data_IF_905463463786
#
_entry.id   IF_905463463786
#
_cell.length_a   1.000
_cell.length_b   1.000
_cell.length_c   1.000
_cell.angle_alpha   90.00
_cell.angle_beta   90.00
_cell.angle_gamma   90.00
#
_symmetry.space_group_name_H-M   'P 1'
#
loop_
_entity.id
_entity.type
_entity.pdbx_description
1 polymer ?
#
# COMPACT_ATOMS: atom_id res chain seq x y z
N UNK A 1 -64.55 9.75 53.60
CA UNK A 1 -65.28 9.36 52.46
C UNK A 1 -63.79 10.09 51.60
N UNK A 2 -63.82 9.62 50.49
CA UNK A 2 -62.90 10.19 49.30
C UNK A 2 -62.73 11.69 49.23
N UNK A 3 -61.52 11.88 49.17
CA UNK A 3 -61.33 12.32 47.74
C UNK A 3 -59.72 12.40 47.20
N UNK A 4 -59.35 11.63 46.16
CA UNK A 4 -58.39 11.09 45.49
C UNK A 4 -57.68 12.48 44.69
N UNK A 5 -56.29 12.92 44.92
CA UNK A 5 -55.89 13.62 44.30
C UNK A 5 -54.57 13.19 43.42
N UNK A 6 -54.51 12.71 42.05
CA UNK A 6 -53.05 12.35 41.68
C UNK A 6 -52.49 13.30 41.21
N UNK A 7 -51.26 12.91 42.19
CA UNK A 7 -50.06 13.33 41.62
C UNK A 7 -49.59 13.11 40.16
N UNK A 8 -49.52 13.53 39.35
CA UNK A 8 -49.06 13.37 38.13
C UNK A 8 -47.14 13.69 38.19
N UNK A 9 -46.83 12.50 38.80
CA UNK A 9 -45.35 12.44 38.64
C UNK A 9 -44.67 12.40 36.99
N UNK A 10 -44.31 13.92 36.02
CA UNK A 10 -43.84 13.32 35.10
C UNK A 10 -42.63 12.85 35.67
N UNK A 11 -41.93 11.40 34.75
CA UNK A 11 -41.25 10.92 34.92
C UNK A 11 -40.21 11.77 33.42
N UNK A 12 -39.55 12.38 33.87
CA UNK A 12 -38.43 13.13 33.20
C UNK A 12 -37.29 12.05 32.82
N UNK A 13 -37.48 11.18 32.22
CA UNK A 13 -36.69 10.04 31.25
C UNK A 13 -35.35 10.87 30.89
N UNK A 14 -34.08 11.35 32.15
CA UNK A 14 -32.75 11.75 31.17
C UNK A 14 -32.81 10.69 30.27
N UNK A 15 -33.47 11.14 29.38
CA UNK A 15 -32.13 10.62 28.05
C UNK A 15 -30.76 10.88 28.02
N UNK A 16 -29.98 10.10 28.10
CA UNK A 16 -28.62 10.22 28.32
C UNK A 16 -28.56 9.79 26.46
N UNK A 17 -28.76 11.63 25.69
CA UNK A 17 -28.12 11.10 23.99
C UNK A 17 -26.72 11.51 24.49
N UNK A 18 -26.22 10.06 23.84
CA UNK A 18 -24.76 9.15 23.91
C UNK A 18 -24.58 10.31 22.21
N UNK A 19 -23.26 10.75 22.06
CA UNK A 19 -22.47 10.93 21.15
C UNK A 19 -23.11 11.74 19.76
N UNK A 20 -22.77 12.72 19.42
CA UNK A 20 -23.20 13.75 18.23
C UNK A 20 -22.36 13.52 17.13
N UNK A 21 -21.01 13.42 17.34
CA UNK A 21 -20.20 13.09 16.11
C UNK A 21 -19.56 11.75 16.05
N UNK A 22 -19.52 11.26 15.13
CA UNK A 22 -18.29 9.99 15.20
C UNK A 22 -16.82 10.77 14.39
N UNK A 23 -15.62 10.08 14.72
CA UNK A 23 -14.65 10.28 13.93
C UNK A 23 -13.64 8.49 14.45
N UNK A 24 -13.06 8.39 12.83
CA UNK A 24 -12.40 7.21 12.65
C UNK A 24 -11.22 7.33 12.28
N UNK A 25 -10.54 6.71 13.17
CA UNK A 25 -8.92 6.72 12.03
C UNK A 25 -8.12 5.59 11.83
N UNK A 26 -7.63 5.86 10.83
CA UNK A 26 -7.08 4.53 9.79
C UNK A 26 -5.58 4.73 10.11
N UNK A 27 -4.65 3.61 10.78
CA UNK A 27 -3.14 4.15 10.75
C UNK A 27 -2.81 2.86 9.68
N UNK A 28 -1.69 2.97 8.83
CA UNK A 28 -1.15 2.36 7.86
C UNK A 28 0.11 2.46 7.40
N UNK A 29 1.20 1.45 7.09
CA UNK A 29 2.48 2.59 6.81
C UNK A 29 2.63 2.76 5.40
N UNK A 30 2.64 3.54 4.83
CA UNK A 30 2.82 3.85 3.37
C UNK A 30 4.07 3.29 2.69
N UNK A 31 4.04 2.44 1.50
CA UNK A 31 2.56 2.26 0.84
C UNK A 31 1.97 0.97 0.93
N UNK A 32 1.81 0.65 2.20
CA UNK A 32 1.22 -0.81 2.56
C UNK A 32 -0.03 -0.16 3.18
N UNK A 33 -0.70 -0.56 2.61
CA UNK A 33 -2.50 -0.54 3.56
C UNK A 33 -2.70 -2.01 4.12
N UNK A 34 -2.35 -2.87 3.75
CA UNK A 34 -2.41 -4.05 4.09
C UNK A 34 -2.12 -4.55 5.42
N UNK A 35 -0.84 -3.81 6.03
CA UNK A 35 -0.22 -3.92 7.20
C UNK A 35 -1.02 -3.75 8.32
N UNK A 36 -1.92 -4.78 9.02
CA UNK A 36 -2.64 -4.62 10.31
C UNK A 36 -1.78 -4.57 11.39
N UNK A 37 -0.15 -5.21 11.60
CA UNK A 37 0.32 -5.15 12.14
C UNK A 37 1.10 -3.24 12.25
N UNK A 38 0.56 -2.52 13.16
CA UNK A 38 1.17 -1.20 13.09
C UNK A 38 2.64 -0.69 13.16
N UNK A 39 3.92 -2.30 12.80
CA UNK A 39 4.80 -2.04 13.06
C UNK A 39 6.05 -1.45 12.32
N UNK A 40 6.55 -0.22 12.44
CA UNK A 40 7.11 0.42 11.13
C UNK A 40 8.61 0.29 11.97
N UNK A 41 9.30 0.34 10.61
CA UNK A 41 11.26 0.85 10.99
C UNK A 41 11.17 2.30 10.31
N UNK A 42 12.83 2.45 10.52
CA UNK A 42 12.82 3.59 10.08
C UNK A 42 12.91 4.12 8.59
N UNK A 43 12.09 5.06 8.20
CA UNK A 43 12.24 5.27 7.05
C UNK A 43 11.54 5.01 6.11
N UNK A 44 10.40 4.03 6.91
CA UNK A 44 8.62 4.16 6.77
C UNK A 44 7.85 5.52 6.62
N UNK A 45 6.75 5.95 5.83
CA UNK A 45 6.24 6.55 6.10
C UNK A 45 5.03 6.32 6.44
N UNK A 46 4.52 7.14 7.66
CA UNK A 46 3.51 6.22 8.87
C UNK A 46 2.34 7.19 7.97
N UNK A 47 1.15 6.91 8.52
CA UNK A 47 0.03 7.13 6.99
C UNK A 47 -1.08 6.92 8.21
N UNK A 48 -1.74 8.48 8.96
CA UNK A 48 -3.06 8.89 9.78
C UNK A 48 -4.02 9.24 9.14
N UNK A 49 -4.97 7.94 8.28
CA UNK A 49 -6.27 8.97 8.07
C UNK A 49 -7.51 8.86 8.96
N UNK A 50 -7.95 9.91 9.14
CA UNK A 50 -9.42 9.96 9.63
C UNK A 50 -10.34 9.91 8.98
N UNK A 51 -11.81 9.30 9.39
CA UNK A 51 -13.33 9.84 8.71
C UNK A 51 -14.33 10.33 9.83
N UNK A 52 -15.06 11.13 9.04
CA UNK A 52 -16.35 11.15 9.83
C UNK A 52 -17.40 10.62 9.35
N UNK A 53 -18.83 10.05 10.31
CA UNK A 53 -19.45 8.90 9.76
C UNK A 53 -21.03 10.14 8.73
N UNK A 54 -20.94 11.46 8.64
CA UNK A 54 -21.77 12.46 8.43
C UNK A 54 -21.49 13.08 7.21
N UNK A 55 -20.99 12.53 6.09
CA UNK A 55 -20.39 13.08 4.79
C UNK A 55 -21.52 12.65 3.96
N UNK A 56 -21.48 13.74 2.83
CA UNK A 56 -22.73 13.69 1.26
C UNK A 56 -21.16 13.14 0.53
N UNK A 57 -21.48 12.28 -0.15
CA UNK A 57 -20.54 11.78 -1.70
C UNK A 57 -21.32 12.04 -3.01
N UNK A 58 -20.40 12.75 -3.62
CA UNK A 58 -20.81 12.96 -4.95
C UNK A 58 -20.39 11.86 -6.09
N UNK A 59 -19.89 10.60 -5.83
CA UNK A 59 -19.40 9.32 -5.95
C UNK A 59 -18.73 8.51 -5.17
N UNK A 60 -19.32 7.83 -4.84
CA UNK A 60 -18.99 6.39 -3.89
C UNK A 60 -19.01 5.05 -4.67
N UNK A 61 -17.78 4.52 -5.39
CA UNK A 61 -17.98 3.32 -5.83
C UNK A 61 -17.20 2.38 -5.44
N UNK A 62 -17.82 1.37 -4.81
CA UNK A 62 -16.84 0.55 -4.26
C UNK A 62 -16.83 -1.32 -5.61
N UNK A 63 -17.31 -0.31 -6.54
CA UNK A 63 -17.45 -1.81 -7.73
C UNK A 63 -17.69 -3.09 -7.60
N UNK A 64 -18.22 -3.51 -5.89
CA UNK A 64 -18.63 -4.75 -6.01
C UNK A 64 -20.17 -5.11 -6.43
N UNK A 65 -20.82 -4.55 -7.33
CA UNK A 65 -21.77 -4.90 -8.44
C UNK A 65 -20.71 -5.48 -9.84
N UNK A 66 -19.74 -5.22 -10.15
CA UNK A 66 -18.95 -6.03 -11.24
C UNK A 66 -19.52 -5.25 -12.29
N UNK A 67 -19.70 -3.41 -12.44
CA UNK A 67 -19.71 -2.97 -13.04
C UNK A 67 -19.51 -1.40 -12.73
N UNK A 68 -18.97 -0.87 -13.69
CA UNK A 68 -18.87 0.78 -13.12
C UNK A 68 -20.18 1.26 -12.81
N UNK A 69 -21.55 1.13 -12.99
CA UNK A 69 -22.65 2.07 -12.78
C UNK A 69 -22.75 3.44 -13.02
N UNK A 70 -23.20 4.30 -11.90
CA UNK A 70 -23.31 5.55 -12.37
C UNK A 70 -22.24 6.29 -12.19
N UNK A 71 -21.82 7.30 -12.74
CA UNK A 71 -20.69 8.89 -12.19
C UNK A 71 -19.73 8.25 -13.27
N UNK A 72 -19.32 7.29 -14.12
CA UNK A 72 -18.07 7.20 -14.93
C UNK A 72 -19.20 7.52 -16.30
N UNK A 73 -17.72 7.52 -17.76
CA UNK A 73 -17.87 7.62 -18.53
C UNK A 73 -18.20 6.92 -19.73
N UNK A 74 -18.62 6.71 -20.88
CA UNK A 74 -18.68 5.33 -21.93
C UNK A 74 -17.41 5.32 -22.72
N UNK A 75 -16.88 3.90 -22.81
CA UNK A 75 -15.98 4.27 -23.67
C UNK A 75 -14.66 3.76 -23.25
N UNK A 76 -14.54 3.54 -21.82
CA UNK A 76 -13.16 3.69 -20.83
C UNK A 76 -12.90 2.31 -21.25
N UNK A 77 -11.13 2.59 -21.10
CA UNK A 77 -10.25 1.61 -21.06
C UNK A 77 -10.02 0.76 -19.93
N UNK A 78 -10.81 0.43 -19.44
CA UNK A 78 -11.10 -0.12 -17.90
C UNK A 78 -11.97 -1.33 -18.50
N UNK A 79 -11.67 -2.10 -16.98
CA UNK A 79 -12.81 -3.30 -16.80
C UNK A 79 -12.74 -3.38 -15.59
N UNK A 80 -14.46 -3.55 -14.46
CA UNK A 80 -14.19 -4.22 -13.27
C UNK A 80 -14.27 -6.13 -13.41
N UNK A 81 -13.46 -6.56 -12.82
CA UNK A 81 -12.90 -7.26 -12.47
C UNK A 81 -13.75 -8.39 -11.26
N UNK A 82 -14.51 -9.16 -11.34
CA UNK A 82 -14.52 -10.45 -10.12
C UNK A 82 -13.30 -11.31 -9.37
N UNK A 83 -12.90 -11.19 -8.66
CA UNK A 83 -12.24 -11.85 -8.34
C UNK A 83 -11.92 -13.26 -8.03
N UNK A 84 -13.29 -13.79 -8.53
CA UNK A 84 -13.45 -14.82 -8.56
C UNK A 84 -13.91 -15.88 -9.56
N UNK A 85 -12.95 -16.83 -10.12
CA UNK A 85 -11.66 -16.97 -9.31
C UNK A 85 -10.74 -16.03 -9.62
N UNK A 86 -9.63 -16.31 -8.41
CA UNK A 86 -8.54 -15.10 -8.07
C UNK A 86 -7.59 -15.04 -9.48
N UNK A 87 -7.53 -13.57 -9.49
CA UNK A 87 -6.81 -13.14 -10.53
C UNK A 87 -5.68 -12.47 -10.35
N UNK A 88 -4.87 -12.65 -11.38
CA UNK A 88 -3.17 -12.15 -10.51
C UNK A 88 -2.60 -12.75 -9.10
N UNK A 89 -3.80 -13.35 -8.51
CA UNK A 89 -3.58 -13.72 -6.69
C UNK A 89 -3.72 -12.62 -5.98
N UNK A 90 -4.21 -11.59 -6.70
CA UNK A 90 -4.94 -10.43 -6.14
C UNK A 90 -5.68 -10.00 -5.16
N UNK A 91 -5.84 -10.47 -4.05
CA UNK A 91 -6.80 -10.08 -2.92
C UNK A 91 -7.18 -8.46 -3.25
N UNK A 92 -8.72 -8.57 -3.47
CA UNK A 92 -9.35 -6.68 -3.47
C UNK A 92 -9.01 -6.29 -1.82
N UNK A 93 -9.13 -5.14 -1.53
CA UNK A 93 -8.76 -4.36 -0.90
C UNK A 93 -9.05 -4.51 0.43
N UNK A 94 -8.64 -4.98 1.49
CA UNK A 94 -9.29 -5.43 2.79
C UNK A 94 -10.46 -4.72 3.65
N UNK A 95 -10.86 -3.60 3.25
CA UNK A 95 -12.41 -2.99 3.03
C UNK A 95 -12.36 -2.25 2.28
N UNK A 96 -14.12 -1.34 2.09
CA UNK A 96 -15.27 -2.92 2.78
C UNK A 96 -15.57 -3.61 2.15
N UNK A 97 -15.72 -4.44 3.59
CA UNK A 97 -16.84 -5.50 3.18
C UNK A 97 -18.04 -5.83 2.35
N UNK A 98 -18.63 -6.85 0.95
CA UNK A 98 -17.54 -7.30 0.26
C UNK A 98 -16.74 -6.76 -0.36
N UNK A 99 -15.51 -7.25 -0.58
CA UNK A 99 -14.31 -6.97 -1.34
C UNK A 99 -14.07 -7.85 -2.36
N UNK A 100 -15.01 -7.99 -3.15
CA UNK A 100 -14.25 -9.34 -4.80
C UNK A 100 -14.77 -8.76 -5.69
N UNK A 101 -14.57 -7.58 -5.93
CA UNK A 101 -14.39 -6.98 -7.34
C UNK A 101 -13.35 -5.77 -7.15
N UNK A 102 -12.58 -4.93 -7.98
CA UNK A 102 -11.97 -3.80 -8.33
C UNK A 102 -11.70 -3.85 -10.03
N UNK A 103 -11.57 -2.43 -10.30
CA UNK A 103 -11.43 -1.95 -11.50
C UNK A 103 -9.51 -2.49 -12.07
N UNK A 104 -9.88 -3.17 -13.01
CA UNK A 104 -8.42 -3.09 -13.31
C UNK A 104 -7.76 -2.97 -14.70
N UNK A 105 -6.91 -2.33 -14.88
CA UNK A 105 -6.12 -1.81 -16.11
C UNK A 105 -5.46 -2.37 -16.97
N UNK A 106 -6.11 -3.47 -17.54
CA UNK A 106 -5.29 -4.87 -18.38
C UNK A 106 -5.16 -4.69 -19.51
N UNK A 107 -5.07 -5.79 -19.79
CA UNK A 107 -4.51 -6.12 -21.34
C UNK A 107 -5.53 -5.21 -22.34
N UNK A 108 -7.22 -5.66 -22.11
CA UNK A 108 -7.89 -5.00 -23.04
C UNK A 108 -8.13 -3.17 -22.80
N UNK A 109 -7.46 -2.52 -21.95
CA UNK A 109 -7.20 -1.47 -22.33
C UNK A 109 -6.32 -1.30 -23.10
N UNK A 110 -7.13 -0.07 -24.32
CA UNK A 110 -5.74 0.73 -25.47
C UNK A 110 -5.06 2.01 -24.51
N UNK A 111 -4.03 2.11 -25.53
CA UNK A 111 -3.21 3.33 -24.22
C UNK A 111 -4.10 4.90 -25.20
N UNK A 112 -4.52 5.71 -23.78
CA UNK A 112 -3.82 5.44 -22.88
C UNK A 112 -5.16 5.37 -22.36
N UNK A 113 -4.64 4.13 -20.75
CA UNK A 113 -5.20 3.15 -19.90
C UNK A 113 -6.22 4.69 -19.00
N UNK A 114 -7.09 4.70 -19.08
CA UNK A 114 -8.00 6.03 -18.33
C UNK A 114 -9.06 5.38 -17.91
N UNK A 115 -9.58 5.82 -16.64
CA UNK A 115 -11.02 6.14 -16.01
C UNK A 115 -11.37 6.96 -15.89
N UNK A 116 -12.36 7.53 -16.35
CA UNK A 116 -13.16 8.81 -16.36
C UNK A 116 -14.24 9.25 -15.69
N UNK A 117 -13.89 10.05 -14.73
CA UNK A 117 -15.92 10.12 -14.46
C UNK A 117 -16.30 10.75 -15.39
N UNK A 118 -17.95 11.31 -15.03
CA UNK A 118 -19.14 12.09 -15.50
C UNK A 118 -18.54 13.27 -15.04
N UNK A 119 -19.11 14.48 -15.53
CA UNK A 119 -18.90 15.73 -14.44
C UNK A 119 -19.97 16.13 -13.39
N UNK A 120 -19.46 16.00 -12.41
CA UNK A 120 -19.63 16.54 -10.95
C UNK A 120 -19.88 17.69 -10.90
N UNK A 121 -20.81 18.46 -9.92
CA UNK A 121 -20.99 19.47 -9.16
C UNK A 121 -19.77 19.16 -8.04
N UNK A 122 -18.72 20.08 -8.03
CA UNK A 122 -17.95 19.61 -7.12
C UNK A 122 -17.64 20.89 -6.27
N UNK A 123 -18.54 22.03 -6.73
CA UNK A 123 -18.72 23.44 -5.79
C UNK A 123 -18.37 23.19 -3.95
N UNK A 124 -18.65 21.90 -3.41
CA UNK A 124 -18.72 21.59 -2.41
C UNK A 124 -18.39 20.19 -2.02
N UNK A 125 -17.60 19.95 -2.41
CA UNK A 125 -16.47 18.94 -2.66
C UNK A 125 -14.90 19.06 -2.23
N UNK A 126 -14.15 18.70 -1.56
CA UNK A 126 -13.49 18.77 -0.68
C UNK A 126 -11.77 17.74 -0.95
N UNK A 127 -12.05 16.76 -0.84
CA UNK A 127 -11.23 15.56 -1.14
C UNK A 127 -11.68 14.39 -2.09
N UNK A 128 -10.78 13.85 -2.72
CA UNK A 128 -11.39 12.31 -3.28
C UNK A 128 -9.73 11.24 -2.58
N UNK A 129 -11.00 10.23 -2.55
CA UNK A 129 -10.61 9.08 -2.14
C UNK A 129 -10.33 8.20 -2.98
N UNK A 130 -9.58 6.96 -3.21
CA UNK A 130 -9.49 5.78 -3.66
C UNK A 130 -8.61 4.49 -3.05
N UNK A 131 -8.75 3.44 -3.40
CA UNK A 131 -7.34 2.56 -3.34
C UNK A 131 -6.91 2.37 -4.89
N UNK A 132 -5.62 2.26 -4.83
CA UNK A 132 -4.59 1.72 -6.07
C UNK A 132 -3.84 0.44 -5.71
N UNK A 133 -3.44 -0.08 -6.61
CA UNK A 133 -2.61 -1.09 -6.64
C UNK A 133 -1.36 -1.01 -8.01
N UNK A 134 -0.59 -0.99 -8.19
CA UNK A 134 0.67 -1.86 -9.51
C UNK A 134 0.61 -3.48 -9.50
N UNK A 135 0.79 -4.09 -10.84
CA UNK A 135 1.15 -5.39 -10.66
C UNK A 135 2.63 -5.32 -10.51
N UNK A 136 2.45 -6.84 -10.01
CA UNK A 136 4.14 -6.83 -9.98
C UNK A 136 5.09 -6.98 -11.24
N UNK A 137 6.41 -6.25 -11.28
CA UNK A 137 7.22 -6.90 -11.65
C UNK A 137 7.54 -8.15 -12.76
N UNK A 138 7.83 -8.12 -13.78
CA UNK A 138 8.65 -9.42 -14.04
C UNK A 138 7.38 -10.92 -14.24
N UNK A 139 6.28 -10.50 -13.17
CA UNK A 139 4.78 -11.70 -13.62
C UNK A 139 4.54 -11.81 -14.62
N UNK A 140 4.34 -12.98 -15.60
CA UNK A 140 3.31 -13.19 -16.73
C UNK A 140 2.09 -12.75 -16.43
N UNK A 141 2.30 -11.88 -17.95
CA UNK A 141 1.25 -11.12 -18.44
C UNK A 141 -0.58 -11.75 -18.10
N UNK A 142 -1.72 -11.77 -17.89
CA UNK A 142 -1.47 -10.05 -17.26
C UNK A 142 -1.22 -9.50 -16.01
N UNK A 143 -0.36 -10.23 -15.96
CA UNK A 143 -0.48 -9.53 -14.07
C UNK A 143 1.23 -8.89 -13.65
N UNK A 144 1.75 -8.51 -15.31
CA UNK A 144 3.36 -7.58 -14.90
C UNK A 144 2.56 -6.06 -14.90
N UNK A 145 3.54 -5.43 -13.84
CA UNK A 145 2.94 -3.79 -13.61
C UNK A 145 4.44 -2.78 -13.90
N UNK A 146 3.92 -1.85 -13.80
CA UNK A 146 4.72 -0.33 -14.34
C UNK A 146 6.05 -0.96 -13.55
N UNK A 147 7.14 -0.57 -14.27
CA UNK A 147 8.22 -0.75 -13.54
C UNK A 147 9.54 0.66 -14.10
N UNK A 148 8.71 1.53 -15.25
CA UNK A 148 9.61 2.56 -15.20
C UNK A 148 8.83 3.84 -15.29
N UNK A 149 9.72 4.75 -14.50
CA UNK A 149 9.27 5.89 -14.17
C UNK A 149 7.71 6.70 -15.38
N UNK A 150 8.33 6.49 -16.22
CA UNK A 150 6.84 7.02 -17.28
C UNK A 150 5.71 6.40 -17.26
N UNK A 151 5.65 5.10 -16.51
CA UNK A 151 4.32 3.96 -16.63
C UNK A 151 3.86 4.27 -15.47
N UNK A 152 3.87 5.06 -14.62
CA UNK A 152 3.31 5.21 -13.58
C UNK A 152 1.66 6.09 -14.08
N UNK A 153 0.41 5.92 -13.04
CA UNK A 153 -0.41 6.72 -12.80
C UNK A 153 -0.53 7.74 -11.96
N UNK A 154 -1.80 8.78 -12.70
CA UNK A 154 -1.92 10.13 -12.37
C UNK A 154 -2.77 10.24 -12.03
N UNK A 155 -3.62 11.25 -11.35
CA UNK A 155 -5.18 11.95 -11.27
C UNK A 155 -4.95 12.71 -11.89
N UNK A 156 -5.91 13.07 -12.52
CA UNK A 156 -6.12 14.60 -13.37
C UNK A 156 -7.83 15.04 -13.05
N UNK A 157 -8.02 16.39 -13.53
CA UNK A 157 -9.46 16.91 -13.69
C UNK A 157 -9.11 17.81 -14.85
N UNK A 158 -10.61 18.13 -14.94
CA UNK A 158 -10.71 18.88 -16.44
C UNK A 158 -12.04 19.38 -15.92
N UNK A 159 -12.07 20.89 -15.50
CA UNK A 159 -13.85 21.62 -15.94
C UNK A 159 -13.99 22.58 -17.20
N UNK A 160 -13.48 21.78 -18.28
CA UNK A 160 -14.10 22.26 -19.60
C UNK A 160 -14.77 20.61 -20.62
N UNK A 161 -15.38 19.81 -19.75
CA UNK A 161 -15.79 18.53 -20.25
C UNK A 161 -14.90 17.91 -21.11
N UNK A 162 -13.53 17.87 -20.43
CA UNK A 162 -12.22 16.91 -21.24
C UNK A 162 -11.67 17.51 -22.23
N UNK A 163 -12.03 18.64 -22.45
CA UNK A 163 -11.44 19.27 -23.68
C UNK A 163 -10.17 19.62 -23.39
N UNK A 164 -9.65 20.76 -22.16
CA UNK A 164 -8.41 20.71 -20.93
C UNK A 164 -7.94 20.01 -20.11
N UNK A 165 -7.15 18.82 -19.76
CA UNK A 165 -6.69 18.52 -18.24
C UNK A 165 -5.93 19.20 -17.40
N UNK A 166 -6.16 19.34 -16.75
CA UNK A 166 -4.86 19.45 -15.56
C UNK A 166 -4.48 18.33 -14.88
N UNK A 167 -2.87 18.26 -14.29
CA UNK A 167 -2.27 16.92 -13.64
C UNK A 167 -3.01 17.87 -11.81
N UNK A 168 -2.91 16.99 -10.88
CA UNK A 168 -3.22 17.60 -9.72
C UNK A 168 -2.83 18.79 -9.03
N UNK A 169 -1.16 19.23 -9.63
CA UNK A 169 -0.89 19.97 -9.10
C UNK A 169 -0.82 21.67 -9.32
N UNK A 170 -2.11 21.53 -10.31
CA UNK A 170 -2.55 22.08 -11.01
C UNK A 170 -2.14 22.88 -12.56
N UNK A 171 -0.60 22.01 -13.14
CA UNK A 171 -0.12 22.08 -14.46
C UNK A 171 -1.18 21.40 -15.20
N UNK A 172 -1.20 21.98 -16.52
CA UNK A 172 -1.83 21.59 -17.74
C UNK A 172 -1.11 20.24 -18.12
N UNK A 173 -1.75 19.48 -18.41
CA UNK A 173 -1.21 18.22 -19.42
C UNK A 173 -0.10 18.54 -20.53
N UNK A 174 0.63 17.97 -20.76
CA UNK A 174 1.48 18.16 -22.13
C UNK A 174 0.87 17.15 -23.10
N UNK A 175 0.58 17.97 -24.29
CA UNK A 175 -0.35 17.53 -25.90
C UNK A 175 0.22 15.57 -25.84
N UNK A 176 -0.63 14.56 -25.76
CA UNK A 176 -0.24 12.69 -25.57
C UNK A 176 0.10 12.59 -26.69
N UNK A 177 1.32 12.46 -27.35
CA UNK A 177 1.64 11.33 -28.00
C UNK A 177 1.43 9.70 -28.40
N UNK A 178 0.70 8.92 -29.24
CA UNK A 178 1.32 7.71 -29.77
C UNK A 178 2.29 7.42 -29.50
N UNK A 179 2.33 6.20 -28.99
CA UNK A 179 3.75 4.95 -29.09
C UNK A 179 4.25 5.12 -30.01
N UNK A 180 5.28 5.26 -30.80
CA UNK A 180 5.91 5.18 -31.76
C UNK A 180 5.53 6.08 -32.76
N UNK A 181 4.66 7.33 -32.91
CA UNK A 181 4.67 8.42 -33.83
C UNK A 181 5.81 9.09 -34.40
N UNK A 182 7.03 9.01 -33.51
CA UNK A 182 8.20 9.33 -33.82
C UNK A 182 7.76 10.96 -34.13
N UNK A 183 7.20 11.58 -33.07
CA UNK A 183 7.61 12.87 -32.39
C UNK A 183 8.54 13.45 -31.55
N UNK A 184 8.95 14.13 -31.71
CA UNK A 184 10.29 14.46 -30.61
C UNK A 184 9.42 14.93 -29.14
N UNK A 185 8.63 15.30 -28.79
CA UNK A 185 7.75 15.79 -27.68
C UNK A 185 6.54 14.90 -27.52
N UNK A 186 6.14 13.64 -28.10
CA UNK A 186 5.38 12.72 -27.96
C UNK A 186 5.47 11.87 -26.19
N UNK A 187 4.53 11.27 -25.57
CA UNK A 187 4.86 10.82 -24.59
C UNK A 187 4.61 9.33 -25.09
N UNK A 188 5.83 9.07 -25.82
CA UNK A 188 6.10 7.60 -26.85
C UNK A 188 6.74 7.21 -25.86
N UNK A 189 6.71 5.73 -25.15
CA UNK A 189 7.64 5.15 -24.06
C UNK A 189 8.55 4.40 -24.24
N UNK A 190 9.70 5.35 -24.40
CA UNK A 190 11.02 5.65 -24.32
C UNK A 190 11.21 6.44 -23.04
N UNK A 191 11.36 6.00 -21.39
CA UNK A 191 11.45 7.20 -20.84
C UNK A 191 13.07 7.74 -21.02
N UNK A 192 13.53 7.37 -21.61
CA UNK A 192 14.69 7.47 -21.55
C UNK A 192 15.55 9.05 -22.12
N UNK A 193 14.69 9.79 -22.75
CA UNK A 193 14.43 10.55 -24.22
C UNK A 193 13.47 11.63 -23.52
N UNK A 194 12.93 11.74 -22.62
CA UNK A 194 12.13 12.49 -21.91
C UNK A 194 12.87 12.99 -20.65
N UNK A 195 12.72 14.30 -20.94
CA UNK A 195 13.78 15.45 -20.24
C UNK A 195 12.64 15.20 -18.87
N UNK A 196 13.80 15.07 -18.06
CA UNK A 196 13.72 15.25 -16.23
C UNK A 196 12.45 15.85 -16.14
N UNK A 197 11.62 16.08 -16.06
CA UNK A 197 10.17 16.55 -15.89
C UNK A 197 9.53 15.32 -15.12
N UNK A 198 10.05 14.61 -14.06
CA UNK A 198 9.66 15.11 -12.58
C UNK A 198 8.77 15.67 -12.33
N UNK A 199 7.39 14.93 -12.70
CA UNK A 199 6.21 14.91 -12.27
C UNK A 199 6.46 14.02 -11.03
N UNK A 200 7.03 14.45 -10.04
CA UNK A 200 6.97 14.71 -8.56
C UNK A 200 6.00 15.38 -7.67
N UNK A 201 5.01 15.64 -8.44
CA UNK A 201 3.89 16.42 -8.01
C UNK A 201 2.64 15.74 -7.26
N UNK A 202 1.93 16.37 -6.89
CA UNK A 202 0.86 15.83 -6.07
C UNK A 202 0.16 14.81 -7.32
N UNK A 203 -0.29 13.81 -6.38
CA UNK A 203 -1.28 13.02 -7.16
C UNK A 203 -0.54 12.12 -8.54
N UNK A 204 0.85 11.59 -8.60
CA UNK A 204 1.64 10.59 -9.12
C UNK A 204 2.49 9.61 -8.57
N UNK A 205 1.97 8.15 -9.21
CA UNK A 205 2.62 7.33 -8.52
C UNK A 205 3.97 6.66 -9.50
N UNK A 206 5.10 7.18 -9.07
CA UNK A 206 6.01 6.58 -9.80
C UNK A 206 6.87 5.06 -9.23
N UNK A 207 6.22 4.38 -10.54
CA UNK A 207 6.80 3.23 -10.05
C UNK A 207 8.86 2.77 -10.19
N UNK A 208 9.25 3.91 -10.49
CA UNK A 208 10.62 3.29 -10.25
C UNK A 208 11.32 4.57 -9.59
N UNK A 209 10.98 5.03 -8.17
CA UNK A 209 11.18 6.16 -7.44
C UNK A 209 13.00 5.62 -7.05
N UNK A 210 13.48 4.96 -7.72
CA UNK A 210 15.04 4.79 -7.07
C UNK A 210 15.86 4.69 -8.88
N UNK A 211 15.07 4.93 -9.70
CA UNK A 211 15.32 5.47 -11.63
C UNK A 211 16.50 4.31 -11.75
N UNK A 212 16.41 3.21 -11.46
CA UNK A 212 16.95 2.14 -11.72
C UNK A 212 16.58 1.34 -13.04
N UNK A 213 15.85 2.10 -13.88
CA UNK A 213 15.35 1.81 -15.01
C UNK A 213 14.66 0.03 -15.36
N UNK A 214 13.55 0.31 -14.33
CA UNK A 214 12.61 -1.13 -14.48
C UNK A 214 13.89 -2.35 -14.23
N UNK A 215 14.34 -2.16 -13.25
CA UNK A 215 15.24 -3.53 -12.46
C UNK A 215 15.12 -3.65 -11.26
N UNK A 216 13.97 -2.90 -10.36
CA UNK A 216 13.24 -3.17 -9.46
C UNK A 216 11.86 -3.46 -9.61
N UNK A 217 11.52 -3.53 -8.50
CA UNK A 217 9.61 -4.15 -8.38
C UNK A 217 9.53 -2.66 -7.87
N UNK A 218 7.92 -1.81 -8.43
CA UNK A 218 7.66 -0.76 -7.63
C UNK A 218 7.27 -0.98 -6.78
N UNK A 219 7.51 0.16 -5.36
CA UNK A 219 7.10 0.40 -4.30
C UNK A 219 5.12 0.06 -4.06
N UNK A 220 4.68 0.12 -5.15
CA UNK A 220 2.69 0.25 -5.00
C UNK A 220 2.36 -0.75 -5.63
N UNK A 221 3.23 -2.35 -5.32
CA UNK A 221 2.80 -3.27 -5.73
C UNK A 221 1.45 -3.96 -4.03
N UNK A 222 1.43 -3.29 -3.19
CA UNK A 222 0.46 -3.98 -2.22
C UNK A 222 -1.12 -2.15 -2.55
N UNK A 223 -1.87 -2.95 -2.16
CA UNK A 223 -3.28 -1.34 -2.26
C UNK A 223 -2.83 -0.97 -1.38
N UNK A 224 -2.69 0.51 -1.89
CA UNK A 224 -2.41 1.77 -1.24
C UNK A 224 -4.00 2.95 -1.23
N UNK A 225 -4.41 3.56 0.13
CA UNK A 225 -5.41 4.79 -0.03
C UNK A 225 -4.87 5.55 -0.34
N UNK A 226 -5.51 6.29 -1.16
CA UNK A 226 -4.95 8.00 -1.11
C UNK A 226 -6.29 8.55 -0.44
N UNK A 227 -5.66 9.61 0.31
CA UNK A 227 -7.05 10.71 0.45
C UNK A 227 -6.21 12.13 0.67
N UNK A 228 -6.15 12.46 -0.92
CA UNK A 228 -6.54 13.98 -1.14
C UNK A 228 -7.41 15.05 -1.33
N UNK A 229 -6.79 16.09 -0.99
CA UNK A 229 -7.42 17.38 -1.14
C UNK A 229 -7.69 17.47 -2.41
N UNK A 230 -9.15 17.52 -2.81
CA UNK A 230 -9.43 18.46 -4.66
C UNK A 230 -8.87 20.02 -4.65
N UNK A 231 -8.02 20.28 -5.90
CA UNK A 231 -7.63 21.46 -6.14
C UNK A 231 -8.41 22.39 -5.73
N UNK A 232 -8.46 23.92 -5.19
CA UNK A 232 -9.42 24.59 -5.64
C UNK A 232 -9.79 24.92 -7.08
N UNK A 233 -9.15 24.49 -8.07
CA UNK A 233 -9.60 25.09 -9.18
C UNK A 233 -10.67 24.08 -10.01
N UNK A 234 -10.28 22.52 -9.46
CA UNK A 234 -11.19 21.49 -10.06
C UNK A 234 -12.63 21.55 -8.82
N UNK A 235 -12.61 22.67 -8.03
CA UNK A 235 -14.28 22.49 -7.34
C UNK A 235 -14.91 23.59 -7.93
N UNK A 236 -15.62 23.21 -8.83
CA UNK A 236 -16.43 23.75 -9.82
C UNK A 236 -18.14 23.21 -9.75
N UNK A 237 -18.88 23.62 -10.43
CA UNK A 237 -20.37 23.45 -10.84
C UNK A 237 -20.30 22.10 -12.06
N UNK A 238 -18.84 21.58 -12.52
CA UNK A 238 -18.80 20.74 -13.37
C UNK A 238 -17.38 20.47 -13.87
N UNK A 239 -16.96 19.69 -12.92
CA UNK A 239 -15.60 18.76 -12.90
C UNK A 239 -15.46 17.41 -13.23
N UNK A 240 -14.91 17.13 -13.87
CA UNK A 240 -14.71 15.60 -13.94
C UNK A 240 -13.19 15.45 -13.74
N UNK A 241 -13.08 14.05 -13.35
CA UNK A 241 -11.63 13.28 -12.57
C UNK A 241 -11.34 12.43 -13.35
N UNK A 242 -10.08 12.10 -13.93
CA UNK A 242 -9.82 10.92 -13.96
C UNK A 242 -8.76 10.56 -13.81
N UNK A 243 -8.09 8.56 -13.83
CA UNK A 243 -6.81 8.32 -13.80
C UNK A 243 -6.72 7.77 -14.88
N UNK A 244 -5.29 8.27 -14.79
CA UNK A 244 -4.43 7.77 -16.50
C UNK A 244 -3.05 7.32 -16.38
N UNK A 245 -2.71 6.38 -17.12
CA UNK A 245 -1.84 5.77 -17.42
C UNK A 245 -1.50 6.18 -18.95
N UNK A 246 -0.03 6.87 -19.52
CA UNK A 246 -0.19 7.74 -20.41
C UNK A 246 1.04 6.73 -21.06
N UNK A 247 1.47 6.14 -20.64
CA UNK A 247 2.56 4.98 -21.45
C UNK A 247 2.28 3.81 -20.65
N UNK A 248 3.04 2.44 -21.52
CA UNK A 248 3.10 1.65 -21.12
C UNK A 248 3.87 0.88 -21.67
N UNK A 249 4.87 0.07 -21.50
CA UNK A 249 5.63 -1.26 -22.51
C UNK A 249 5.10 -1.78 -23.67
N UNK A 250 3.49 -2.36 -23.19
CA UNK A 250 2.66 -2.83 -24.86
C UNK A 250 1.28 -2.87 -24.08
N UNK A 251 0.17 -3.36 -24.40
CA UNK A 251 -1.30 -3.55 -24.35
C UNK A 251 -0.84 -4.73 -23.07
N UNK A 252 0.20 -5.57 -22.95
CA UNK A 252 0.23 -6.59 -22.11
C UNK A 252 0.83 -6.73 -20.88
N UNK A 253 1.39 -5.20 -20.83
CA UNK A 253 2.03 -5.13 -19.67
C UNK A 253 1.89 -3.91 -18.67
N UNK A 254 2.36 -3.19 -17.74
CA UNK A 254 2.38 -2.12 -17.15
C UNK A 254 0.18 -2.22 -16.71
N UNK A 255 0.10 -2.86 -15.88
CA UNK A 255 -1.37 -3.29 -14.95
C UNK A 255 -1.46 -2.91 -14.04
N UNK A 256 -2.27 -2.10 -13.71
CA UNK A 256 -3.16 -1.62 -12.34
C UNK A 256 -3.79 -1.83 -12.29
N UNK A 257 -4.63 -1.79 -10.42
CA UNK A 257 -5.52 -1.79 -10.00
C UNK A 257 -6.47 -0.45 -9.51
N UNK A 258 -7.69 0.00 -8.88
CA UNK A 258 -8.21 0.88 -8.45
C UNK A 258 -9.47 0.98 -7.49
N UNK A 259 -9.86 0.86 -6.77
CA UNK A 259 -10.54 0.30 -6.07
C UNK A 259 -11.49 1.10 -5.21
N UNK A 260 -12.56 1.66 -4.26
CA UNK A 260 -13.13 2.63 -3.49
C UNK A 260 -12.69 3.73 -3.33
N UNK A 261 -13.34 4.25 -4.68
CA UNK A 261 -13.25 5.55 -5.72
C UNK A 261 -14.52 6.59 -4.67
N UNK A 262 -14.39 7.72 -4.21
CA UNK A 262 -15.45 8.09 -3.30
C UNK A 262 -14.90 9.75 -3.64
N UNK A 263 -15.11 10.52 -4.02
CA UNK A 263 -15.89 12.48 -3.97
C UNK A 263 -16.37 12.82 -2.99
N UNK A 264 -15.75 13.21 -1.94
CA UNK A 264 -16.18 13.68 -0.33
C UNK A 264 -16.68 15.17 -0.24
N UNK A 265 -17.89 15.53 0.24
CA UNK A 265 -18.32 17.07 -0.48
C UNK A 265 -19.21 17.06 1.49
N UNK A 266 -19.46 18.30 1.13
CA UNK A 266 -19.57 18.98 2.84
C UNK A 266 -21.64 19.19 2.29
N UNK A 267 -21.82 18.16 3.21
CA UNK A 267 -23.35 18.52 3.86
C UNK A 267 -23.79 19.79 4.74
N UNK A 268 -22.50 19.87 5.80
CA UNK A 268 -22.81 21.02 6.77
C UNK A 268 -21.63 22.09 6.82
N UNK A 269 -21.57 22.76 7.88
CA UNK A 269 -20.27 23.76 7.62
C UNK A 269 -19.02 22.90 8.45
N UNK A 270 -17.93 23.52 8.12
CA UNK A 270 -16.73 22.62 8.43
C UNK A 270 -16.76 22.11 9.92
N UNK A 271 -15.63 21.16 9.80
CA UNK A 271 -15.03 21.02 10.49
C UNK A 271 -13.61 20.78 11.01
N UNK A 272 -13.11 20.57 11.72
CA UNK A 272 -11.44 20.56 12.20
C UNK A 272 -11.03 19.38 12.63
N UNK A 273 -10.05 19.17 11.99
CA UNK A 273 -9.28 17.77 12.50
C UNK A 273 -7.92 17.83 12.95
N UNK A 274 -7.84 17.66 14.52
CA UNK A 274 -6.33 17.73 15.00
C UNK A 274 -5.61 16.39 15.30
N UNK A 275 -4.37 16.49 15.49
CA UNK A 275 -3.14 15.23 15.92
C UNK A 275 -2.90 16.09 16.81
N UNK A 276 -2.82 14.92 18.23
CA UNK A 276 -1.87 15.42 19.41
C UNK A 276 -0.90 13.92 19.84
N UNK A 277 0.19 13.82 18.92
CA UNK A 277 1.22 12.86 19.35
C UNK A 277 1.06 13.36 20.71
N UNK A 278 1.91 11.59 21.40
CA UNK A 278 2.85 11.56 22.31
C UNK A 278 3.90 11.20 22.24
N UNK A 279 5.32 12.36 22.04
CA UNK A 279 6.60 11.58 21.92
C UNK A 279 7.06 11.15 23.36
N UNK A 280 7.09 9.92 23.57
CA UNK A 280 7.51 9.44 24.51
C UNK A 280 9.11 10.19 24.84
N UNK A 281 9.59 11.18 25.41
CA UNK A 281 10.60 11.81 25.86
C UNK A 281 11.09 13.26 24.84
N UNK A 282 10.70 14.05 24.02
CA UNK A 282 11.02 15.00 23.99
C UNK A 282 9.84 15.84 22.85
N UNK A 283 9.27 16.82 23.60
CA UNK A 283 8.92 18.09 23.04
C UNK A 283 7.89 17.87 22.13
N UNK A 284 6.46 18.41 22.25
CA UNK A 284 5.88 19.10 21.54
C UNK A 284 4.70 18.71 20.93
N UNK A 285 3.28 18.61 20.79
CA UNK A 285 2.92 18.24 19.53
C UNK A 285 2.53 18.91 18.44
N UNK A 286 2.79 18.55 17.45
CA UNK A 286 2.54 19.08 16.30
C UNK A 286 1.26 19.38 16.24
N UNK A 287 1.04 20.40 16.20
CA UNK A 287 -0.43 20.83 16.18
C UNK A 287 -0.64 21.21 14.33
N UNK A 288 -0.70 19.60 13.46
CA UNK A 288 -0.65 20.18 11.89
C UNK A 288 -2.23 20.41 11.43
N UNK A 289 -2.32 21.64 11.22
CA UNK A 289 -3.57 21.76 11.00
C UNK A 289 -3.40 21.73 9.26
N UNK A 290 -4.25 20.34 8.91
CA UNK A 290 -4.82 19.98 7.65
C UNK A 290 -5.48 21.46 7.15
N UNK A 291 -5.52 21.82 5.88
CA UNK A 291 -6.44 22.78 5.19
C UNK A 291 -7.83 22.52 5.61
N UNK A 292 -8.29 23.78 6.16
CA UNK A 292 -9.77 23.94 6.94
C UNK A 292 -10.50 22.80 6.70
N UNK A 293 -10.64 22.32 5.54
CA UNK A 293 -12.44 21.64 5.39
C UNK A 293 -11.75 20.13 4.29
N UNK A 294 -11.69 19.10 4.99
CA UNK A 294 -11.97 18.09 4.30
C UNK A 294 -13.34 17.14 4.88
N UNK A 295 -14.56 17.09 3.96
CA UNK A 295 -15.67 16.64 4.31
C UNK A 295 -15.35 15.26 4.83
N UNK A 296 -14.58 14.27 4.03
CA UNK A 296 -14.17 12.56 4.33
C UNK A 296 -12.79 12.54 4.38
N UNK A 297 -12.45 12.94 6.02
CA UNK A 297 -10.93 12.45 6.41
C UNK A 297 -10.21 14.02 6.45
N UNK A 298 -8.88 13.28 6.50
CA UNK A 298 -7.46 13.76 6.62
C UNK A 298 -6.33 13.16 6.89
N UNK A 299 -5.50 13.27 6.27
CA UNK A 299 -4.08 12.70 5.83
C UNK A 299 -2.99 13.28 6.48
N UNK A 300 -2.39 12.76 7.60
CA UNK A 300 -1.13 13.07 8.41
C UNK A 300 0.02 12.10 8.21
N UNK A 301 0.60 13.05 7.48
CA UNK A 301 1.63 11.56 7.34
C UNK A 301 3.33 12.07 8.09
N UNK A 302 3.88 11.09 8.70
CA UNK A 302 5.16 11.00 9.43
C UNK A 302 5.94 10.04 9.23
N UNK A 303 6.95 10.85 9.41
CA UNK A 303 8.61 9.88 8.72
C UNK A 303 9.50 10.02 10.64
N UNK A 304 9.10 9.48 11.23
CA UNK A 304 9.96 8.77 12.31
C UNK A 304 10.73 8.77 12.00
N UNK A 305 12.37 10.00 13.01
CA UNK A 305 13.75 9.69 13.26
C UNK A 305 14.25 8.98 14.30
N UNK A 306 13.48 8.13 15.30
CA UNK A 306 13.80 6.88 16.33
C UNK A 306 12.58 6.11 16.08
N UNK A 307 13.30 4.97 16.81
CA UNK A 307 12.40 4.10 16.85
C UNK A 307 11.53 4.54 18.24
N UNK A 308 10.56 3.61 18.53
CA UNK A 308 9.79 3.92 19.88
C UNK A 308 7.93 3.92 19.69
N UNK A 309 7.16 3.40 20.56
CA UNK A 309 5.98 3.38 20.32
C UNK A 309 5.07 5.10 20.11
N UNK A 310 4.52 5.45 19.20
CA UNK A 310 4.23 6.73 18.80
C UNK A 310 2.65 6.30 18.80
N UNK A 311 1.83 6.71 20.25
CA UNK A 311 0.22 7.28 19.79
C UNK A 311 -0.09 8.84 19.73
N UNK A 312 -0.89 8.47 18.86
CA UNK A 312 -1.91 9.76 17.90
C UNK A 312 -3.15 9.78 18.58
N UNK A 313 -3.84 11.36 18.88
CA UNK A 313 -5.05 11.01 19.25
C UNK A 313 -5.54 12.38 17.98
N UNK A 314 -6.75 11.57 17.03
CA UNK A 314 -7.48 12.36 16.34
C UNK A 314 -8.52 12.89 16.74
N UNK A 315 -8.95 14.21 16.58
CA UNK A 315 -10.16 14.97 17.12
C UNK A 315 -10.39 15.38 16.00
N UNK A 316 -11.67 15.36 16.29
CA UNK A 316 -12.63 15.88 14.67
C UNK A 316 -13.46 16.91 16.21
N UNK A 317 -13.93 17.88 15.24
CA UNK A 317 -14.79 19.19 15.83
C UNK A 317 -15.94 19.64 14.53
N UNK A 318 -16.79 19.34 15.04
CA UNK A 318 -18.46 19.58 14.49
C UNK A 318 -18.70 20.98 15.02
N UNK A 319 -18.76 21.73 13.90
CA UNK A 319 -19.08 23.52 14.03
C UNK A 319 -20.55 23.84 13.59
N UNK A 320 -21.40 22.54 13.48
CA UNK A 320 -22.75 22.76 12.90
C UNK A 320 -23.95 22.37 13.80
N UNK A 321 -22.98 21.87 14.59
CA UNK A 321 -24.26 21.29 16.27
C UNK A 321 -24.16 22.22 17.27
N UNK A 322 -24.37 23.62 17.05
CA UNK A 322 -24.85 24.56 18.00
C UNK A 322 -26.59 25.08 18.08
N UNK A 323 -26.95 23.77 18.50
CA UNK A 323 -28.96 23.44 18.99
C UNK A 323 -28.35 24.65 19.25
N UNK A 324 -29.69 25.48 19.28
CA UNK A 324 -30.29 26.73 20.24
C UNK A 324 -30.15 26.83 21.51
N UNK A 325 -28.68 27.09 22.21
CA UNK A 325 -28.79 26.88 23.65
C UNK A 325 -27.44 26.13 23.88
N UNK A 326 -26.77 25.46 23.05
CA UNK A 326 -25.39 24.77 23.14
C UNK A 326 -24.23 25.74 23.15
N UNK A 327 -22.98 26.21 23.83
CA UNK A 327 -22.16 26.95 23.56
C UNK A 327 -20.60 26.53 23.69
N UNK A 328 -20.49 25.48 22.79
CA UNK A 328 -19.74 24.96 22.58
C UNK A 328 -19.95 23.36 21.52
N UNK A 329 -19.07 23.73 20.00
CA UNK A 329 -18.88 22.88 19.86
C UNK A 329 -19.09 21.31 20.06
N UNK A 330 -19.03 20.22 18.95
CA UNK A 330 -19.29 18.64 19.26
C UNK A 330 -17.91 18.41 18.80
N UNK A 331 -17.37 17.62 19.92
CA UNK A 331 -15.63 17.02 19.41
C UNK A 331 -15.60 15.63 19.92
N UNK A 332 -15.06 15.37 18.99
CA UNK A 332 -15.23 13.24 18.86
C UNK A 332 -13.48 13.24 18.73
N UNK A 333 -13.35 11.86 19.25
CA UNK A 333 -11.40 11.77 19.46
C UNK A 333 -11.93 10.16 19.16
N UNK A 334 -10.80 9.58 18.33
CA UNK A 334 -10.38 8.47 18.52
C UNK A 334 -8.89 8.31 18.18
N UNK A 335 -8.12 6.99 18.23
CA UNK A 335 -6.79 6.83 18.72
C UNK A 335 -5.98 5.58 17.87
N UNK A 336 -5.10 5.90 16.86
CA UNK A 336 -3.77 5.01 16.19
C UNK A 336 -2.63 5.35 17.20
N UNK A 337 -2.02 3.93 17.59
CA UNK A 337 -0.78 3.73 17.66
C UNK A 337 0.19 2.71 16.51
N UNK A 338 1.61 3.55 16.59
CA UNK A 338 2.21 2.44 15.24
C UNK A 338 3.55 2.11 16.62
N UNK A 339 4.18 1.40 16.56
CA UNK A 339 5.15 0.71 17.55
C UNK A 339 6.63 0.24 16.41
N UNK A 340 7.51 1.06 16.53
CA UNK A 340 8.86 0.89 16.05
C UNK A 340 9.39 -0.16 16.61
N UNK A 341 9.75 -1.23 15.39
CA UNK A 341 10.59 -2.39 15.49
C UNK A 341 12.01 -2.17 14.52
N UNK A 342 13.03 -2.75 14.68
CA UNK A 342 14.17 -2.74 14.11
C UNK A 342 14.31 -3.14 13.18
N UNK A 343 15.02 -2.64 11.87
CA UNK A 343 15.72 -3.43 11.15
C UNK A 343 16.50 -4.15 10.86
N UNK A 344 16.50 -5.50 9.75
CA UNK A 344 16.91 -6.93 9.82
C UNK A 344 18.00 -7.42 9.25
N UNK A 345 19.56 -7.96 8.96
CA UNK A 345 19.95 -8.26 8.16
C UNK A 345 19.71 -9.90 8.07
N UNK A 346 19.76 -10.44 7.10
CA UNK A 346 19.19 -12.15 7.07
C UNK A 346 20.81 -12.71 6.30
N UNK A 347 21.80 -12.86 7.11
CA UNK A 347 22.80 -14.16 6.64
C UNK A 347 22.11 -15.57 6.46
N UNK A 348 22.52 -15.92 5.19
CA UNK A 348 22.27 -17.52 5.13
C UNK A 348 23.07 -18.26 4.34
N UNK A 349 23.80 -19.09 4.86
CA UNK A 349 24.28 -20.51 4.43
C UNK A 349 23.79 -21.77 4.25
N UNK A 350 23.58 -21.82 2.81
CA UNK A 350 22.71 -23.11 2.48
C UNK A 350 23.32 -24.25 3.11
N UNK A 351 22.48 -25.46 2.47
CA UNK A 351 22.90 -26.44 2.90
C UNK A 351 24.67 -26.88 2.15
N UNK A 352 25.43 -27.59 2.75
CA UNK A 352 26.51 -28.08 1.94
C UNK A 352 26.80 -29.52 1.00
N UNK A 353 26.08 -30.32 1.16
CA UNK A 353 25.73 -31.27 0.71
C UNK A 353 24.64 -32.17 0.38
N UNK A 354 24.38 -33.06 -0.48
CA UNK A 354 23.24 -33.62 -0.57
C UNK A 354 22.67 -34.83 0.84
N UNK A 355 21.44 -34.49 0.98
CA UNK A 355 20.61 -35.15 2.29
C UNK A 355 20.91 -34.49 3.40
N UNK A 356 22.71 -33.35 3.79
CA UNK A 356 22.56 -33.07 4.73
C UNK A 356 21.33 -31.80 5.76
N UNK A 357 21.30 -31.25 6.30
CA UNK A 357 20.88 -30.35 7.14
C UNK A 357 22.18 -29.34 8.04
N UNK A 358 22.58 -29.18 7.30
CA UNK A 358 24.06 -28.24 8.04
C UNK A 358 23.55 -26.63 7.53
N UNK A 359 22.28 -26.14 7.06
CA UNK A 359 21.99 -24.76 6.95
C UNK A 359 22.06 -24.06 8.25
N UNK A 360 22.32 -22.65 8.00
CA UNK A 360 22.03 -21.65 8.94
C UNK A 360 21.50 -20.40 8.33
N UNK A 361 20.99 -19.57 9.51
CA UNK A 361 19.87 -18.63 9.58
C UNK A 361 20.44 -17.67 10.61
N UNK A 362 20.95 -16.67 10.17
CA UNK A 362 21.34 -15.73 11.46
C UNK A 362 20.89 -14.11 10.77
N UNK A 363 20.48 -13.61 12.04
CA UNK A 363 19.83 -12.30 12.00
C UNK A 363 20.34 -11.46 12.59
N UNK A 364 20.92 -10.60 11.97
CA UNK A 364 21.87 -8.75 12.66
C UNK A 364 20.72 -7.75 12.32
N UNK A 365 20.81 -7.10 13.53
CA UNK A 365 20.23 -6.18 13.67
C UNK A 365 20.95 -4.80 13.36
N UNK A 366 20.34 -3.93 12.49
CA UNK A 366 20.93 -2.77 11.52
C UNK A 366 20.86 -1.80 12.57
N UNK A 367 19.86 -1.03 13.05
CA UNK A 367 19.54 0.06 13.81
C UNK A 367 19.13 -0.17 15.13
N UNK A 368 19.95 0.95 16.81
CA UNK A 368 20.13 0.56 17.76
C UNK A 368 18.39 0.83 18.25
N UNK A 369 18.12 -0.42 18.83
CA UNK A 369 16.71 -0.11 19.21
C UNK A 369 16.77 -0.98 21.01
N UNK A 370 16.51 -0.09 21.64
CA UNK A 370 15.69 -0.39 23.31
C UNK A 370 15.29 -1.30 23.24
N UNK A 371 14.65 -2.19 22.47
CA UNK A 371 13.48 -2.99 22.50
C UNK A 371 14.24 -4.22 22.57
N UNK A 372 13.75 -5.21 23.32
CA UNK A 372 14.21 -6.79 23.56
C UNK A 372 13.28 -7.83 22.67
N UNK A 373 14.14 -8.36 21.76
CA UNK A 373 13.23 -9.22 20.14
C UNK A 373 13.54 -10.69 20.46
N UNK A 374 12.09 -11.40 20.05
CA UNK A 374 12.26 -12.54 19.92
C UNK A 374 12.13 -13.51 18.90
N UNK A 375 12.93 -14.57 18.84
CA UNK A 375 12.78 -15.06 16.86
C UNK A 375 12.61 -16.09 16.83
N UNK A 376 11.50 -16.03 15.94
CA UNK A 376 10.78 -17.59 15.87
C UNK A 376 11.12 -17.94 14.26
N UNK A 377 11.31 -19.79 14.29
CA UNK A 377 10.73 -20.35 12.74
C UNK A 377 10.05 -21.04 12.20
N UNK A 378 8.81 -21.06 11.77
CA UNK A 378 7.66 -21.65 11.69
C UNK A 378 6.59 -21.40 12.76
N UNK A 379 7.00 -20.60 13.44
CA UNK A 379 6.12 -20.34 14.54
C UNK A 379 7.14 -20.88 15.69
N UNK A 380 8.07 -21.44 16.03
CA UNK A 380 8.69 -22.17 16.85
C UNK A 380 9.86 -21.42 17.29
N UNK A 381 9.37 -20.53 18.30
CA UNK A 381 10.41 -19.43 19.26
C UNK A 381 12.01 -20.00 19.31
N UNK A 382 12.90 -19.24 19.31
CA UNK A 382 14.04 -19.72 19.69
C UNK A 382 14.60 -19.46 21.20
N UNK A 383 14.53 -20.28 21.95
CA UNK A 383 15.22 -20.28 23.74
C UNK A 383 16.23 -20.45 23.89
N UNK A 384 17.59 -20.03 23.13
CA UNK A 384 18.74 -20.08 23.38
C UNK A 384 18.93 -18.73 24.23
N UNK A 385 19.97 -18.27 24.74
CA UNK A 385 19.81 -17.28 25.62
C UNK A 385 20.03 -15.66 24.64
N UNK A 386 20.05 -15.15 26.27
CA UNK A 386 19.58 -13.70 25.52
C UNK A 386 20.27 -12.91 24.60
N UNK A 387 19.42 -11.53 23.85
CA UNK A 387 18.42 -11.55 24.12
C UNK A 387 16.89 -12.36 23.14
N UNK A 388 17.34 -13.19 22.59
CA UNK A 388 16.99 -15.16 22.58
C UNK A 388 17.53 -15.25 20.96
N UNK A 389 18.69 -15.10 21.26
CA UNK A 389 19.72 -15.85 20.11
C UNK A 389 19.04 -15.77 18.30
N UNK A 390 19.75 -14.95 17.30
CA UNK A 390 18.83 -14.84 16.00
C UNK A 390 20.00 -15.91 15.39
N UNK A 391 20.18 -17.20 15.73
CA UNK A 391 20.80 -17.99 14.97
C UNK A 391 19.94 -19.11 15.08
N UNK A 392 19.84 -19.76 13.77
CA UNK A 392 18.83 -20.98 13.71
C UNK A 392 19.91 -21.89 13.04
N UNK A 393 20.48 -23.10 13.23
CA UNK A 393 21.29 -23.94 12.72
C UNK A 393 20.52 -25.54 12.25
N UNK A 394 20.95 -26.08 11.75
CA UNK A 394 20.80 -27.23 11.77
C UNK A 394 19.28 -27.90 10.76
N UNK A 395 19.16 -26.43 9.76
CA UNK A 395 18.21 -26.54 8.62
C UNK A 395 18.50 -27.36 7.38
N UNK A 396 17.17 -27.76 6.80
CA UNK A 396 17.51 -28.77 5.68
C UNK A 396 17.34 -27.54 4.53
N UNK A 397 16.98 -28.13 3.20
CA UNK A 397 16.48 -27.38 2.26
C UNK A 397 15.19 -27.01 2.29
N UNK A 398 14.70 -25.97 2.57
CA UNK A 398 13.54 -25.21 1.95
C UNK A 398 13.17 -23.73 2.58
N UNK A 399 11.99 -23.66 2.44
CA UNK A 399 11.12 -21.96 2.88
C UNK A 399 10.80 -22.48 4.24
N UNK A 400 11.36 -21.28 4.93
CA UNK A 400 11.04 -20.67 6.59
C UNK A 400 10.58 -19.64 6.68
N UNK A 401 9.73 -19.84 7.27
CA UNK A 401 8.67 -18.17 7.95
C UNK A 401 9.81 -17.94 8.99
N UNK A 402 9.93 -16.75 8.86
CA UNK A 402 11.01 -16.09 10.22
C UNK A 402 10.21 -14.67 11.03
N UNK A 403 9.90 -15.17 12.22
CA UNK A 403 9.18 -13.82 12.83
C UNK A 403 10.00 -13.53 14.08
N UNK A 404 9.81 -12.11 14.08
CA UNK A 404 10.55 -11.31 14.73
C UNK A 404 9.16 -10.70 15.55
N UNK A 405 9.73 -10.35 17.12
CA UNK A 405 8.64 -9.96 17.97
C UNK A 405 9.27 -9.07 18.74
N UNK A 406 9.06 -8.12 18.99
CA UNK A 406 8.80 -6.66 20.20
C UNK A 406 8.09 -7.26 21.22
N UNK A 407 7.85 -8.48 21.67
CA UNK A 407 7.22 -9.09 22.63
C UNK A 407 5.69 -8.93 22.63
N UNK A 408 5.38 -8.90 21.63
CA UNK A 408 3.89 -9.30 21.17
C UNK A 408 3.28 -8.03 20.87
N UNK A 409 3.84 -6.71 21.23
CA UNK A 409 3.55 -5.19 20.62
C UNK A 409 3.68 -5.11 18.88
N UNK A 410 4.73 -6.01 18.36
CA UNK A 410 4.75 -5.61 17.11
C UNK A 410 5.33 -6.96 16.48
N UNK A 411 5.04 -7.32 15.41
CA UNK A 411 5.22 -8.52 14.91
C UNK A 411 5.88 -8.56 13.49
N UNK A 412 6.72 -8.63 12.89
CA UNK A 412 6.88 -8.66 11.34
C UNK A 412 7.71 -10.30 11.06
N UNK A 413 7.08 -10.90 9.63
CA UNK A 413 7.24 -12.03 9.09
C UNK A 413 8.02 -12.08 7.94
N UNK A 414 9.02 -12.50 7.96
CA UNK A 414 9.39 -12.96 6.66
C UNK A 414 10.09 -14.32 6.12
N UNK A 415 10.13 -14.56 4.67
CA UNK A 415 10.12 -16.06 3.91
C UNK A 415 11.37 -16.18 3.39
N UNK A 416 12.21 -16.67 4.05
CA UNK A 416 13.85 -17.46 3.74
C UNK A 416 13.83 -18.80 2.63
N UNK A 417 14.62 -18.86 2.16
CA UNK A 417 14.57 -20.41 1.36
C UNK A 417 16.44 -20.66 1.62
N UNK A 418 16.43 -21.81 1.97
CA UNK A 418 17.35 -23.03 2.37
C UNK A 418 17.46 -23.59 0.83
N UNK A 419 18.55 -23.18 0.50
CA UNK A 419 18.76 -24.75 -0.82
C UNK A 419 20.06 -25.48 -0.78
N UNK A 420 19.62 -26.59 -1.09
CA UNK A 420 20.81 -27.68 -1.25
C UNK A 420 21.37 -28.32 -2.71
N UNK A 421 22.67 -29.09 -2.65
CA UNK A 421 22.63 -29.69 -4.37
C UNK A 421 22.02 -30.94 -4.50
N UNK A 422 21.13 -30.58 -5.49
CA UNK A 422 19.64 -31.39 -5.93
C UNK A 422 20.47 -33.28 -5.77
N UNK A 423 21.48 -33.19 -5.86
CA UNK A 423 22.06 -35.17 -6.75
C UNK A 423 23.26 -35.27 -5.08
N UNK A 424 23.25 -36.43 -5.42
CA UNK A 424 24.45 -36.47 -4.10
C UNK A 424 25.84 -36.46 -5.70
N UNK A 425 27.33 -36.58 -5.05
CA UNK A 425 28.08 -36.66 -6.12
C UNK A 425 27.97 -37.78 -6.60
N UNK A 426 27.80 -38.34 -7.81
CA UNK A 426 28.13 -39.00 -8.63
C UNK A 426 29.37 -39.51 -9.59
N UNK A 427 29.21 -40.62 -9.90
CA UNK A 427 29.89 -40.95 -10.90
C UNK A 427 29.54 -41.22 -12.32
N UNK A 428 29.84 -40.58 -13.58
CA UNK A 428 29.07 -40.41 -14.50
C UNK A 428 29.65 -41.55 -15.55
N UNK A 429 31.45 -41.76 -15.22
CA UNK A 429 32.16 -43.04 -15.84
C UNK A 429 33.17 -42.89 -15.69
N UNK A 430 33.77 -44.94 -15.54
CA UNK A 430 34.74 -44.66 -15.57
C UNK A 430 35.96 -45.56 -17.27
N UNK A 431 36.66 -45.01 -17.07
CA UNK A 431 37.41 -45.80 -17.83
C UNK A 431 38.86 -46.37 -17.65
N UNK A 432 39.19 -47.62 -17.78
CA UNK A 432 40.43 -47.96 -17.54
C UNK A 432 41.28 -48.15 -18.67
N UNK A 433 42.44 -48.26 -19.16
CA UNK A 433 43.22 -49.00 -20.16
C UNK A 433 44.18 -49.90 -19.50
N UNK A 434 43.96 -51.24 -19.29
CA UNK A 434 44.88 -51.82 -18.87
C UNK A 434 45.92 -52.62 -20.10
N UNK A 435 47.01 -52.58 -20.54
CA UNK A 435 47.75 -53.05 -20.77
C UNK A 435 48.18 -54.23 -20.22
N UNK A 436 48.17 -55.73 -21.08
CA UNK A 436 47.58 -56.97 -20.24
C UNK A 436 49.12 -57.48 -20.41
N UNK A 437 50.04 -56.76 -20.55
CA UNK A 437 51.51 -57.55 -19.98
C UNK A 437 51.91 -57.71 -18.96
N UNK A 438 52.51 -58.30 -18.36
CA UNK A 438 53.20 -58.80 -16.86
C UNK A 438 54.01 -57.67 -16.53
N UNK A 439 54.31 -56.92 -15.75
CA UNK A 439 54.95 -55.90 -15.25
C UNK A 439 55.06 -54.93 -15.73
N UNK A 440 54.24 -54.53 -16.39
CA UNK A 440 54.23 -53.17 -17.58
C UNK A 440 53.16 -51.94 -16.36
N UNK A 441 53.87 -50.91 -16.36
CA UNK A 441 52.94 -49.41 -15.36
C UNK A 441 52.27 -48.70 -16.33
N UNK A 442 52.47 -49.16 -17.46
CA UNK A 442 51.51 -48.27 -18.47
C UNK A 442 49.83 -47.89 -18.25
N UNK A 443 49.50 -48.58 -17.10
CA UNK A 443 47.70 -48.71 -17.05
C UNK A 443 47.57 -47.12 -16.53
N UNK A 444 46.44 -46.66 -16.90
CA UNK A 444 45.48 -46.03 -16.77
C UNK A 444 44.41 -46.06 -16.18
N UNK A 445 43.49 -44.72 -15.12
CA UNK A 445 42.25 -44.97 -15.21
C UNK A 445 42.18 -43.50 -15.17
N UNK A 446 40.65 -43.52 -15.40
CA UNK A 446 39.92 -42.11 -15.53
C UNK A 446 38.47 -42.16 -15.59
N UNK A 447 38.53 -41.15 -14.24
CA UNK A 447 36.88 -41.34 -13.59
C UNK A 447 36.22 -39.73 -13.78
N UNK A 448 35.06 -39.78 -14.49
CA UNK A 448 34.44 -38.78 -14.55
C UNK A 448 33.17 -38.32 -13.63
N UNK A 449 33.36 -37.47 -12.38
CA UNK A 449 31.86 -37.12 -11.66
C UNK A 449 30.84 -36.03 -11.93
N UNK A 450 29.98 -35.80 -11.68
CA UNK A 450 29.14 -34.87 -12.21
C UNK A 450 28.12 -34.87 -10.18
N UNK A 451 27.89 -33.49 -10.12
CA UNK A 451 27.05 -33.22 -8.78
C UNK A 451 28.06 -33.05 -7.58
N UNK A 452 27.02 -33.03 -6.56
CA UNK A 452 27.99 -32.60 -5.26
C UNK A 452 28.60 -30.97 -5.06
N UNK A 453 29.06 -30.49 -4.22
CA UNK A 453 29.94 -29.16 -4.12
C UNK A 453 30.84 -29.36 -3.60
#
# INVERSE_FOLDING_TARGET
MKKLYAILIAFLVSGSISAQCTVTALSYIWPDTTNVNFCFQLGDTLVIDATNSVVATQLDNDFELGTFGTGWQTGLSANVIQNIPTHCAWPPPANPIPNTAYVWMGNAAAHPRNLTSVDFDLSQCYNLEFDMKYAIQSQAAPCEGPDLYCEGVRIQYSTDAGVTWYNWDGTQEQPWSAPGSGLPDALTGNCSTHPVYAYNGLGYWDPDTLNVGGSAASPFVNWFHVNTALPAAAQTTSTRIRWIQLSSSSNTFDHWGLDNVKIGCQTYAPGTYSWFGDTSTTSGAAVDTIPINLPDGGLHLITPTILGTYTWVVEYVDSTIMTQGATQPDICYDTVQFVGIASFDYNINHVSCYGDSNGIIALDQLNNSSSIYSYSINGVLNTNPQPYDSVFTDLGPGVYAITISDNGNCEITDSITINAPNFPLQITSYSDSLYLCYGDSSGSAHVSSLGGT
#
